data_IF_843574618683
#
_entry.id   IF_843574618683
#
_cell.length_a   1.000
_cell.length_b   1.000
_cell.length_c   1.000
_cell.angle_alpha   90.00
_cell.angle_beta   90.00
_cell.angle_gamma   90.00
#
_symmetry.space_group_name_H-M   'P 1'
#
loop_
_entity.id
_entity.type
_entity.pdbx_description
1 polymer ?
#
# COMPACT_ATOMS: atom_id res chain seq x y z
N UNK A 1 -22.10 -25.06 -4.37
CA UNK A 1 -21.08 -23.88 -4.80
C UNK A 1 -20.12 -23.59 -3.96
N UNK A 2 -18.96 -23.11 -3.56
CA UNK A 2 -19.07 -22.69 -2.04
C UNK A 2 -18.98 -21.16 -2.22
N UNK A 3 -19.77 -20.85 -1.12
CA UNK A 3 -19.89 -19.39 -0.79
C UNK A 3 -18.54 -18.40 -0.68
N UNK A 4 -18.03 -17.18 -1.74
CA UNK A 4 -17.11 -16.22 -1.23
C UNK A 4 -16.91 -16.17 -0.01
N UNK A 5 -16.44 -16.78 0.97
CA UNK A 5 -16.34 -16.07 2.43
C UNK A 5 -16.01 -14.55 2.10
N UNK A 6 -16.32 -13.77 2.84
CA UNK A 6 -16.38 -12.37 2.92
C UNK A 6 -14.76 -12.22 3.40
N UNK A 7 -13.64 -12.32 2.73
CA UNK A 7 -12.13 -11.88 2.97
C UNK A 7 -12.79 -10.79 3.81
N UNK A 8 -11.92 -10.87 5.10
CA UNK A 8 -12.17 -9.69 6.14
C UNK A 8 -11.16 -8.99 5.69
N UNK A 9 -10.88 -7.47 5.36
CA UNK A 9 -10.10 -6.69 5.10
C UNK A 9 -9.20 -6.49 6.63
N UNK A 10 -7.58 -6.52 5.92
CA UNK A 10 -6.82 -7.10 6.81
C UNK A 10 -6.04 -5.91 6.89
N UNK A 11 -5.71 -5.31 8.19
CA UNK A 11 -5.59 -4.00 8.71
C UNK A 11 -4.04 -4.32 9.38
N UNK A 12 -2.86 -3.86 9.61
CA UNK A 12 -1.88 -3.42 9.48
C UNK A 12 -1.34 -1.98 10.18
N UNK A 13 -0.73 -2.49 10.84
CA UNK A 13 0.03 -0.77 11.74
C UNK A 13 1.62 -0.36 10.98
N UNK A 14 1.10 1.05 11.04
CA UNK A 14 2.12 1.51 10.19
C UNK A 14 3.88 1.06 10.29
N UNK A 15 4.01 0.62 12.01
CA UNK A 15 5.44 0.33 12.03
C UNK A 15 5.60 -1.27 11.55
N UNK A 16 4.62 -1.87 11.01
CA UNK A 16 4.18 -3.22 10.47
C UNK A 16 4.22 -3.42 8.76
N UNK A 17 3.97 -2.54 8.06
CA UNK A 17 3.94 -2.38 7.06
C UNK A 17 5.12 -2.30 6.02
N UNK A 18 6.71 -1.68 6.68
CA UNK A 18 8.08 -2.07 6.21
C UNK A 18 8.47 -3.33 5.99
N UNK A 19 7.98 -4.33 7.28
CA UNK A 19 8.38 -5.39 7.34
C UNK A 19 7.13 -6.20 6.27
N UNK A 20 6.14 -6.08 6.42
CA UNK A 20 5.21 -7.56 5.55
C UNK A 20 5.41 -6.92 4.21
N UNK A 21 5.49 -6.12 3.82
CA UNK A 21 6.23 -5.38 2.14
C UNK A 21 6.99 -5.36 1.57
N UNK A 22 8.56 -5.61 2.56
CA UNK A 22 9.51 -5.12 2.29
C UNK A 22 9.87 -3.93 1.76
N UNK A 23 9.59 -2.95 2.34
CA UNK A 23 9.53 -1.20 2.33
C UNK A 23 10.53 -0.48 3.01
N UNK A 24 11.16 -0.18 2.71
CA UNK A 24 11.90 1.41 3.36
C UNK A 24 10.84 2.17 3.99
N UNK A 25 11.29 2.35 5.60
CA UNK A 25 10.70 2.90 6.09
C UNK A 25 10.51 4.51 5.87
N UNK A 26 11.31 5.09 5.03
CA UNK A 26 11.01 6.47 4.60
C UNK A 26 10.19 6.63 3.19
N UNK A 27 10.10 5.34 2.71
CA UNK A 27 9.32 5.22 1.82
C UNK A 27 7.88 5.58 1.72
N UNK A 28 7.12 4.35 3.28
CA UNK A 28 5.87 4.44 3.83
C UNK A 28 5.89 5.78 4.57
N UNK A 29 6.63 6.87 5.00
CA UNK A 29 6.39 7.70 5.34
C UNK A 29 6.23 8.89 4.57
N UNK A 30 7.32 8.99 3.42
CA UNK A 30 6.66 10.12 2.36
C UNK A 30 5.36 9.45 1.45
N UNK A 31 4.97 8.35 1.73
CA UNK A 31 3.70 7.61 0.58
C UNK A 31 2.48 8.68 1.57
N UNK A 32 2.86 8.36 3.48
CA UNK A 32 2.01 8.59 3.68
C UNK A 32 1.59 11.06 3.92
N UNK A 33 2.83 10.94 3.64
CA UNK A 33 3.07 12.23 3.43
C UNK A 33 2.55 12.98 2.39
N UNK A 34 2.71 12.41 1.23
CA UNK A 34 2.14 12.80 -0.15
C UNK A 34 1.17 12.48 -0.39
N UNK A 35 0.13 11.76 0.83
CA UNK A 35 -1.48 11.35 0.28
C UNK A 35 -1.81 10.47 -0.60
N UNK A 36 -0.47 9.59 -0.57
CA UNK A 36 -1.08 7.97 -1.39
C UNK A 36 -2.59 7.33 -0.56
N UNK A 37 -3.08 6.90 -2.08
CA UNK A 37 -4.39 6.06 -1.96
C UNK A 37 -4.54 5.08 -0.97
N UNK A 38 -3.80 5.10 0.06
CA UNK A 38 -3.99 4.14 1.19
C UNK A 38 -4.79 4.18 2.23
N UNK A 39 -5.66 3.50 2.19
CA UNK A 39 -6.88 3.40 3.28
C UNK A 39 -6.20 3.22 4.65
N UNK A 40 -6.90 4.41 5.50
CA UNK A 40 -6.07 4.41 7.04
C UNK A 40 -7.63 4.78 7.75
N UNK A 41 -7.79 3.87 8.75
CA UNK A 41 -8.39 4.08 10.21
C UNK A 41 -7.44 4.12 11.49
N UNK A 42 -8.55 4.90 11.87
CA UNK A 42 -7.86 4.40 13.43
C UNK A 42 -8.61 3.54 14.55
N UNK A 43 -8.02 3.01 15.51
CA UNK A 43 -8.62 2.05 16.36
C UNK A 43 -7.84 2.66 17.21
N UNK A 44 -8.91 3.46 18.40
CA UNK A 44 -8.11 4.83 19.66
C UNK A 44 -7.47 5.21 19.06
N UNK A 45 -6.16 5.50 19.29
CA UNK A 45 -5.09 6.62 19.00
C UNK A 45 -4.26 6.03 18.09
N UNK A 46 -4.43 4.99 17.08
CA UNK A 46 -3.57 4.56 16.71
C UNK A 46 -4.18 4.50 14.80
N UNK A 47 -3.17 4.74 14.31
CA UNK A 47 -3.50 4.60 12.81
C UNK A 47 -3.01 3.21 12.42
N UNK A 48 -4.42 2.87 12.02
CA UNK A 48 -3.88 1.17 11.28
C UNK A 48 -4.58 1.05 9.95
N UNK A 49 -3.38 0.75 8.52
CA UNK A 49 -3.65 0.70 6.80
C UNK A 49 -3.97 -0.80 6.36
N UNK A 50 -5.28 -0.68 5.31
CA UNK A 50 -5.19 -2.20 4.96
C UNK A 50 -4.35 -2.34 3.74
N UNK A 51 -4.17 -3.70 4.14
CA UNK A 51 -3.39 -4.33 3.24
C UNK A 51 -3.61 -3.89 1.92
N UNK A 52 -4.76 -4.50 1.19
CA UNK A 52 -5.28 -4.57 0.26
C UNK A 52 -4.97 -3.04 -0.62
N UNK A 53 -4.97 -1.82 -0.06
CA UNK A 53 -4.76 -0.43 -0.59
C UNK A 53 -3.58 0.16 -0.62
N UNK A 54 -2.76 -0.59 0.45
CA UNK A 54 -1.01 -0.65 0.17
C UNK A 54 -0.42 -1.18 -1.11
N UNK A 55 -1.20 -2.65 -1.57
CA UNK A 55 -0.77 -2.89 -2.42
C UNK A 55 -0.98 -2.65 -3.80
N UNK A 56 -2.43 -2.30 -3.98
CA UNK A 56 -2.85 -1.23 -5.13
C UNK A 56 -2.14 -0.44 -5.40
N UNK A 57 -1.85 0.63 -4.39
CA UNK A 57 -0.81 1.77 -4.58
C UNK A 57 0.80 1.34 -4.77
N UNK A 58 0.99 -0.06 -4.35
CA UNK A 58 2.07 -0.45 -4.47
C UNK A 58 2.63 -1.07 -6.42
N UNK A 59 1.25 -1.82 -6.53
CA UNK A 59 1.00 -1.86 -8.28
C UNK A 59 1.15 -1.01 -8.86
N UNK A 60 0.42 0.24 -8.40
CA UNK A 60 0.30 1.77 -9.41
C UNK A 60 2.04 2.26 -9.57
N UNK A 61 3.03 2.14 -8.27
CA UNK A 61 3.98 2.68 -8.21
C UNK A 61 5.16 1.95 -9.41
N UNK A 62 4.65 0.59 -9.66
CA UNK A 62 5.63 -0.31 -10.77
C UNK A 62 5.07 0.46 -12.23
N UNK A 63 3.88 0.63 -12.74
CA UNK A 63 3.17 1.28 -13.44
C UNK A 63 3.50 2.24 -13.82
N UNK A 64 4.11 3.47 -13.00
CA UNK A 64 4.78 4.82 -13.28
C UNK A 64 6.12 4.38 -13.59
N UNK A 65 6.82 3.78 -13.31
CA UNK A 65 8.29 3.30 -13.86
C UNK A 65 8.38 3.44 -15.39
N UNK A 66 8.46 4.81 -16.04
CA UNK A 66 8.82 4.42 -17.76
C UNK A 66 9.44 3.37 -17.83
N UNK A 67 8.99 2.56 -18.69
CA UNK A 67 9.42 1.32 -19.39
C UNK A 67 11.11 1.93 -19.87
N UNK A 68 12.46 1.32 -19.67
CA UNK A 68 13.55 1.71 -20.15
C UNK A 68 13.22 1.14 -21.94
N UNK A 69 13.17 2.02 -22.60
CA UNK A 69 12.88 1.64 -23.76
C UNK A 69 12.21 2.53 -24.77
N UNK A 70 11.10 3.59 -24.50
CA UNK A 70 10.43 4.93 -25.22
C UNK A 70 11.16 6.03 -25.45
N UNK A 71 12.42 5.66 -26.26
CA UNK A 71 13.24 6.45 -27.25
C UNK A 71 12.06 6.81 -28.09
N UNK A 72 11.62 7.94 -28.46
CA UNK A 72 10.85 8.67 -28.88
C UNK A 72 11.73 8.93 -30.61
N UNK A 73 11.83 8.59 -31.68
CA UNK A 73 12.26 8.73 -33.09
C UNK A 73 11.43 9.56 -33.63
#
# INVERSE_FOLDING_TARGET
>A
MGGRQPVRPVWVSRGQIPDMFGLDPRTVDRALADGALIVRRFVGRKPVYRVDSIDAWLAGLDEDRPAPGQATT
#
